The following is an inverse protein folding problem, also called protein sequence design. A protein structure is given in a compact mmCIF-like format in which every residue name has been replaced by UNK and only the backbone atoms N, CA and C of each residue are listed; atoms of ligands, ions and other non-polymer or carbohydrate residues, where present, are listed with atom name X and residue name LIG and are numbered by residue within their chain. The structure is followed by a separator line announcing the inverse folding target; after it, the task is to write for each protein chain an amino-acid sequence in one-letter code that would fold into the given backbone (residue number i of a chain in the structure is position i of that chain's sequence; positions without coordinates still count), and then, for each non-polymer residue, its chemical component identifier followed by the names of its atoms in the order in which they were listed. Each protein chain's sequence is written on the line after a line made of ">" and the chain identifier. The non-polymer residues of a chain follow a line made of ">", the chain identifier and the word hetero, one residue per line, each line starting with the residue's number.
data_IF_564310235452
#
_entry.id   IF_564310235452
#
_cell.length_a   1.000
_cell.length_b   1.000
_cell.length_c   1.000
_cell.angle_alpha   90.00
_cell.angle_beta   90.00
_cell.angle_gamma   90.00
#
_symmetry.space_group_name_H-M   'P 1'
#
loop_
_entity.id
_entity.type
_entity.pdbx_description
1 polymer ?
#
# COMPACT_ATOMS: atom_id res chain seq x y z
N UNK A 1 2.48 6.34 32.41
CA UNK A 1 1.58 5.92 33.23
C UNK A 1 0.62 5.34 31.60
N UNK A 2 0.88 4.11 30.91
CA UNK A 2 0.27 4.27 29.84
C UNK A 2 -1.41 3.42 30.21
N UNK A 3 -2.57 3.74 29.50
CA UNK A 3 -3.48 3.02 29.45
C UNK A 3 -3.82 1.83 28.42
N UNK A 4 -4.59 0.85 29.17
CA UNK A 4 -4.57 -0.33 28.65
C UNK A 4 -5.73 -0.43 27.30
N UNK A 5 -5.49 -0.20 26.15
CA UNK A 5 -6.43 -0.01 25.15
C UNK A 5 -5.78 -0.74 24.00
N UNK A 6 -5.21 -1.73 23.65
CA UNK A 6 -5.07 -2.50 22.45
C UNK A 6 -4.21 -1.67 21.14
N UNK A 7 -3.84 -0.80 21.22
CA UNK A 7 -3.11 0.21 19.98
C UNK A 7 -1.92 0.26 20.80
N UNK A 8 -0.74 -0.64 19.86
CA UNK A 8 0.63 0.02 19.52
C UNK A 8 1.05 1.41 19.87
N UNK A 9 1.03 1.63 21.34
CA UNK A 9 1.80 3.10 21.17
C UNK A 9 1.91 2.80 22.88
N UNK A 10 3.56 3.44 22.56
CA UNK A 10 4.13 5.13 22.30
C UNK A 10 5.67 4.72 21.92
N UNK A 11 5.70 5.12 21.27
CA UNK A 11 7.55 5.67 21.46
C UNK A 11 7.02 7.34 22.11
N UNK A 12 7.92 7.55 22.86
CA UNK A 12 7.89 9.18 23.47
C UNK A 12 8.11 10.49 22.21
N UNK A 13 8.53 11.40 22.67
CA UNK A 13 8.84 12.39 21.79
C UNK A 13 10.33 12.12 21.19
N UNK A 14 10.25 11.20 20.66
CA UNK A 14 11.46 11.42 19.57
C UNK A 14 12.01 11.92 18.44
N UNK A 15 13.05 12.74 18.63
CA UNK A 15 13.34 13.38 17.13
C UNK A 15 13.70 12.32 15.99
N UNK A 16 12.98 12.41 15.04
CA UNK A 16 14.15 11.86 13.63
C UNK A 16 13.05 10.20 13.42
N UNK A 17 12.30 10.00 13.76
CA UNK A 17 11.49 8.97 13.39
C UNK A 17 11.12 8.58 11.88
N UNK A 18 11.86 8.52 10.87
CA UNK A 18 11.84 8.43 8.98
C UNK A 18 11.64 7.34 8.91
N UNK A 19 11.57 6.12 9.78
CA UNK A 19 11.48 4.47 9.15
C UNK A 19 10.80 4.36 10.11
N UNK A 20 9.42 3.73 9.85
CA UNK A 20 8.94 2.62 11.13
C UNK A 20 8.93 1.16 10.42
N UNK A 21 9.27 0.22 11.23
CA UNK A 21 9.33 -1.06 10.57
C UNK A 21 8.60 -1.74 11.83
N UNK A 22 7.58 -2.72 11.37
CA UNK A 22 6.98 -3.75 11.51
C UNK A 22 7.26 -4.93 11.68
N UNK A 23 8.33 -5.79 11.88
CA UNK A 23 8.27 -7.16 11.57
C UNK A 23 8.34 -8.08 12.85
N UNK A 24 7.96 -10.00 12.45
CA UNK A 24 7.65 -10.89 13.28
C UNK A 24 6.84 -10.53 14.51
N UNK A 25 5.88 -9.63 14.13
CA UNK A 25 4.92 -9.33 15.28
C UNK A 25 3.62 -10.30 15.38
N UNK A 26 3.23 -10.55 16.74
CA UNK A 26 1.92 -11.55 16.80
C UNK A 26 0.47 -10.31 16.87
N UNK A 27 0.74 -10.11 15.91
CA UNK A 27 -0.59 -8.79 15.33
C UNK A 27 -1.57 -9.46 14.27
N UNK A 28 -2.77 -9.52 14.70
CA UNK A 28 -3.65 -10.32 13.53
C UNK A 28 -3.95 -8.90 12.61
N UNK A 29 -4.05 -7.77 13.28
CA UNK A 29 -5.00 -6.78 12.62
C UNK A 29 -4.11 -5.45 12.92
N UNK A 30 -3.65 -4.38 12.00
CA UNK A 30 -3.31 -3.01 11.72
C UNK A 30 -4.57 -2.59 11.87
N UNK A 31 -4.99 -1.69 13.23
CA UNK A 31 -6.44 -1.46 13.52
C UNK A 31 -6.52 -0.07 12.56
N UNK A 32 -7.70 0.68 12.42
CA UNK A 32 -7.47 2.38 12.19
C UNK A 32 -6.96 3.34 12.75
N UNK A 33 -6.55 4.08 12.04
CA UNK A 33 -5.73 5.74 12.82
C UNK A 33 -4.34 4.72 13.45
N UNK A 34 -3.63 3.49 13.37
CA UNK A 34 -2.71 2.76 14.07
C UNK A 34 -1.60 4.08 13.72
N UNK A 35 -1.45 4.40 13.20
CA UNK A 35 -0.39 5.69 13.04
C UNK A 35 -0.40 6.98 12.61
N UNK A 36 -1.38 7.57 13.39
CA UNK A 36 -1.96 8.60 13.55
C UNK A 36 -1.01 9.69 14.11
N UNK A 37 -0.48 11.00 13.95
CA UNK A 37 0.20 11.64 14.42
C UNK A 37 1.58 11.08 14.24
N UNK A 38 2.10 10.34 13.68
CA UNK A 38 3.84 9.79 13.26
C UNK A 38 4.10 10.99 12.27
N UNK A 39 4.08 12.16 12.03
CA UNK A 39 3.94 12.93 11.26
C UNK A 39 5.27 13.41 10.64
N UNK A 40 6.12 12.63 11.17
CA UNK A 40 7.56 12.85 10.40
C UNK A 40 8.21 11.49 10.09
N UNK A 41 7.19 10.26 9.69
CA UNK A 41 7.56 9.21 8.81
C UNK A 41 7.62 9.20 7.57
N UNK A 42 8.64 8.97 7.13
CA UNK A 42 8.35 8.58 5.57
C UNK A 42 8.18 7.30 5.02
N UNK A 43 8.69 6.55 6.08
CA UNK A 43 8.40 5.03 5.56
C UNK A 43 8.05 4.22 6.49
N UNK A 44 6.87 3.35 5.82
CA UNK A 44 6.40 2.17 6.44
C UNK A 44 6.88 0.94 6.24
N UNK A 45 7.23 0.10 7.02
CA UNK A 45 7.32 -1.51 6.34
C UNK A 45 7.02 -2.26 7.52
N UNK A 46 5.93 -3.38 6.74
CA UNK A 46 5.24 -4.20 7.80
C UNK A 46 6.00 -5.89 6.58
N UNK A 47 6.50 -6.35 7.33
CA UNK A 47 6.95 -7.86 6.91
C UNK A 47 7.35 -8.48 7.94
N UNK A 48 6.67 -9.70 7.51
CA UNK A 48 7.45 -11.15 7.98
C UNK A 48 6.11 -11.54 8.68
N UNK A 49 4.42 -10.98 9.17
CA UNK A 49 3.68 -10.79 10.25
C UNK A 49 2.99 -12.16 9.48
N UNK A 50 3.54 -13.21 9.52
CA UNK A 50 2.48 -14.83 9.62
C UNK A 50 1.24 -14.57 10.07
N UNK A 51 0.59 -13.42 11.21
CA UNK A 51 -0.74 -14.01 11.96
C UNK A 51 -1.09 -12.86 11.54
N UNK A 52 -1.10 -12.01 10.79
CA UNK A 52 -1.54 -10.80 9.92
C UNK A 52 -2.63 -10.97 9.03
N UNK A 53 -4.16 -10.62 9.47
CA UNK A 53 -4.94 -10.66 8.54
C UNK A 53 -5.48 -10.13 7.84
N UNK A 54 -6.03 -8.88 8.28
CA UNK A 54 -6.31 -7.67 8.07
C UNK A 54 -5.63 -6.39 8.24
N UNK A 55 -5.72 -5.67 7.21
CA UNK A 55 -5.84 -3.79 7.35
C UNK A 55 -6.80 -3.21 7.41
N UNK A 56 -7.28 -2.31 8.49
CA UNK A 56 -8.55 -2.26 8.33
C UNK A 56 -8.51 -0.71 7.57
N UNK A 57 -9.49 -0.17 7.13
CA UNK A 57 -10.06 1.30 6.86
C UNK A 57 -8.82 2.38 7.61
N UNK A 58 -8.69 3.84 6.77
CA UNK A 58 -8.16 4.26 7.62
C UNK A 58 -6.64 4.19 8.09
N UNK A 59 -6.07 2.78 7.70
CA UNK A 59 -5.11 2.87 8.62
C UNK A 59 -3.81 3.63 8.20
N UNK A 60 -3.34 4.24 7.21
CA UNK A 60 -2.33 4.89 6.70
C UNK A 60 -3.20 6.40 6.41
N UNK A 61 -3.89 7.13 7.40
CA UNK A 61 -4.82 8.21 7.00
C UNK A 61 -3.85 9.39 7.45
N UNK A 62 -3.82 10.28 6.80
CA UNK A 62 -3.33 11.85 6.38
C UNK A 62 -2.24 11.74 6.57
N UNK A 63 -1.03 10.70 6.76
CA UNK A 63 0.23 10.82 6.60
C UNK A 63 1.41 11.52 6.11
N UNK A 64 1.14 12.81 6.11
CA UNK A 64 1.61 14.20 5.12
C UNK A 64 2.89 14.05 4.40
N UNK A 65 3.79 13.21 5.47
CA UNK A 65 5.07 13.20 5.27
C UNK A 65 5.50 11.27 4.51
N UNK A 66 4.95 10.48 4.35
CA UNK A 66 5.03 9.53 3.79
C UNK A 66 5.04 9.29 2.99
N UNK A 67 6.56 8.63 2.28
CA UNK A 67 6.69 8.38 1.06
C UNK A 67 6.50 7.16 0.66
N UNK A 68 7.08 6.09 1.54
CA UNK A 68 7.50 4.60 1.08
C UNK A 68 6.40 3.87 2.07
N UNK A 69 5.88 2.82 1.30
CA UNK A 69 4.50 1.94 2.14
C UNK A 69 5.24 0.45 1.81
N UNK A 70 5.77 -0.56 2.90
CA UNK A 70 6.24 -1.84 1.93
C UNK A 70 5.22 -2.39 2.64
N UNK A 71 4.22 -3.65 2.12
CA UNK A 71 3.75 -4.66 2.54
C UNK A 71 4.31 -5.88 2.30
N UNK A 72 4.75 -6.94 3.00
CA UNK A 72 5.81 -7.56 2.27
C UNK A 72 5.78 -8.95 3.01
N UNK A 73 5.48 -10.24 2.73
CA UNK A 73 6.11 -11.59 3.22
C UNK A 73 4.93 -12.22 4.19
N UNK A 74 3.63 -10.85 4.20
CA UNK A 74 2.65 -11.66 5.13
C UNK A 74 1.44 -12.03 4.83
N UNK A 75 1.63 -13.23 4.41
CA UNK A 75 1.51 -14.56 3.50
C UNK A 75 -0.12 -14.89 4.16
N UNK A 76 -1.10 -14.19 5.16
CA UNK A 76 -1.92 -14.45 5.80
C UNK A 76 -2.98 -13.23 5.81
N UNK A 77 -2.05 -12.19 5.69
CA UNK A 77 -2.64 -11.16 4.89
C UNK A 77 -4.22 -11.18 3.82
N UNK A 78 -5.21 -11.34 4.47
CA UNK A 78 -6.68 -11.59 3.13
C UNK A 78 -7.16 -10.57 2.63
N UNK A 79 -7.52 -9.23 3.96
CA UNK A 79 -7.76 -8.18 3.61
C UNK A 79 -7.07 -6.66 3.79
N UNK A 80 -7.10 -5.88 2.95
CA UNK A 80 -6.73 -4.28 2.70
C UNK A 80 -8.39 -4.15 2.36
N UNK A 81 -8.76 -3.24 3.87
CA UNK A 81 -9.79 -2.61 3.11
C UNK A 81 -10.01 -1.28 2.52
N UNK A 82 -11.29 -0.78 1.45
CA UNK A 82 -11.36 0.23 0.92
C UNK A 82 -10.94 1.45 2.03
N UNK A 83 -10.35 2.29 1.47
CA UNK A 83 -9.88 3.59 1.73
C UNK A 83 -8.95 2.94 2.94
N UNK A 84 -8.24 1.90 3.18
CA UNK A 84 -6.66 2.11 4.02
C UNK A 84 -5.88 2.94 3.51
N UNK A 85 -5.39 3.23 2.43
CA UNK A 85 -4.42 4.62 2.03
C UNK A 85 -5.19 5.31 1.61
N UNK A 86 -5.38 7.09 3.04
CA UNK A 86 -6.11 7.62 2.34
C UNK A 86 -5.18 9.17 2.52
N UNK A 87 -5.20 9.99 1.28
CA UNK A 87 -4.36 12.00 1.76
C UNK A 87 -3.06 11.10 2.00
N UNK A 88 -1.94 10.52 1.10
CA UNK A 88 -1.07 10.63 0.96
C UNK A 88 0.13 11.22 0.30
N UNK A 89 -0.43 12.59 0.39
CA UNK A 89 0.01 13.50 -1.26
C UNK A 89 2.08 13.53 -1.38
N UNK A 90 2.50 12.91 -0.29
CA UNK A 90 3.78 12.53 -0.96
C UNK A 90 3.96 10.98 -1.33
N UNK A 91 3.43 9.87 -0.96
CA UNK A 91 3.40 9.20 -1.43
C UNK A 91 4.12 8.71 -2.74
N UNK A 92 5.66 7.90 -3.17
CA UNK A 92 5.66 7.62 -4.10
C UNK A 92 5.90 6.07 -4.38
N UNK A 93 5.77 5.30 -3.33
CA UNK A 93 6.16 4.06 -3.67
C UNK A 93 4.94 3.19 -2.63
N UNK A 94 4.63 2.32 -3.25
CA UNK A 94 3.32 1.63 -2.76
C UNK A 94 3.78 0.10 -3.06
N UNK A 95 4.05 -1.33 -2.03
CA UNK A 95 4.97 -2.49 -2.33
C UNK A 95 3.82 -3.12 -1.73
N UNK A 96 2.79 -4.01 -2.56
CA UNK A 96 2.48 -5.49 -1.54
C UNK A 96 2.60 -6.82 -2.38
N UNK A 97 3.38 -7.25 -1.52
CA UNK A 97 3.99 -8.33 -2.26
C UNK A 97 4.14 -9.29 -0.98
N UNK A 98 3.70 -10.55 -1.85
CA UNK A 98 3.95 -11.64 -0.98
C UNK A 98 2.83 -12.06 -0.31
N UNK A 99 1.58 -11.60 -0.38
CA UNK A 99 0.44 -11.64 0.48
C UNK A 99 -0.26 -12.57 -0.03
N UNK A 100 -1.71 -12.75 0.91
CA UNK A 100 -2.82 -13.99 0.98
C UNK A 100 -4.42 -13.08 0.37
N UNK A 101 -3.88 -11.37 0.04
CA UNK A 101 -4.85 -10.68 -0.75
C UNK A 101 -5.68 -11.15 -1.74
N UNK A 102 -6.95 -11.25 -1.81
CA UNK A 102 -7.74 -11.62 -3.10
C UNK A 102 -8.50 -10.59 -4.09
N UNK A 103 -8.35 -9.42 -3.22
CA UNK A 103 -8.90 -8.10 -4.10
C UNK A 103 -7.47 -7.33 -4.01
N UNK A 104 -7.39 -6.49 -5.39
CA UNK A 104 -6.58 -5.18 -5.74
C UNK A 104 -7.08 -4.02 -4.61
N UNK A 105 -5.68 -3.86 -4.21
CA UNK A 105 -5.92 -2.93 -3.01
C UNK A 105 -6.55 -1.66 -3.55
N UNK A 106 -7.28 -0.92 -2.66
CA UNK A 106 -8.24 0.44 -3.23
C UNK A 106 -7.20 1.57 -3.12
N UNK A 107 -6.83 2.05 -4.07
CA UNK A 107 -5.94 3.00 -4.31
C UNK A 107 -6.50 4.35 -4.54
N UNK A 108 -8.23 4.29 -4.85
CA UNK A 108 -8.60 5.41 -5.40
C UNK A 108 -8.75 6.61 -4.61
N UNK A 109 -8.26 6.40 -3.23
CA UNK A 109 -8.14 7.51 -2.72
C UNK A 109 -6.91 8.38 -1.78
N UNK A 110 -5.54 7.69 -2.77
CA UNK A 110 -4.91 7.84 -2.22
C UNK A 110 -3.78 9.66 -2.64
N UNK A 111 -4.34 9.95 -3.10
CA UNK A 111 -4.47 11.55 -3.80
C UNK A 111 -2.68 12.08 -3.71
N UNK A 112 -1.87 11.12 -4.01
CA UNK A 112 -0.97 11.48 -4.39
C UNK A 112 0.10 12.53 -5.07
N UNK A 113 0.86 13.31 -4.94
CA UNK A 113 1.00 14.65 -5.25
C UNK A 113 2.45 14.07 -6.71
N UNK A 114 2.97 13.45 -6.27
CA UNK A 114 4.45 12.92 -6.81
C UNK A 114 4.12 12.68 -8.09
N UNK A 115 5.08 12.98 -8.94
CA UNK A 115 5.67 12.68 -10.49
C UNK A 115 5.62 11.41 -10.67
N UNK A 116 6.49 10.61 -10.11
CA UNK A 116 6.65 9.31 -10.39
C UNK A 116 6.22 8.61 -9.10
N UNK A 117 4.95 8.09 -9.22
CA UNK A 117 4.57 6.69 -8.54
C UNK A 117 4.29 5.67 -8.69
N UNK A 118 5.29 4.52 -8.08
CA UNK A 118 5.14 3.07 -8.15
C UNK A 118 4.41 2.35 -7.58
N UNK A 119 3.57 1.52 -7.91
CA UNK A 119 2.73 0.71 -7.43
C UNK A 119 3.14 -0.56 -7.73
N UNK A 120 3.61 -1.43 -6.79
CA UNK A 120 4.30 -2.86 -6.88
C UNK A 120 3.20 -3.80 -6.00
N UNK A 121 2.85 -4.39 -6.92
CA UNK A 121 1.81 -5.65 -6.71
C UNK A 121 2.59 -7.01 -7.53
N UNK A 122 3.19 -7.65 -6.20
CA UNK A 122 4.00 -8.81 -6.91
C UNK A 122 3.52 -9.93 -6.11
N UNK A 123 3.83 -11.50 -6.71
CA UNK A 123 3.54 -12.73 -5.87
C UNK A 123 2.12 -12.19 -4.89
N UNK A 124 0.99 -12.42 -5.25
CA UNK A 124 -0.52 -12.24 -4.48
C UNK A 124 -0.91 -13.22 -5.37
N UNK A 125 -0.68 -14.43 -5.05
CA UNK A 125 -1.27 -15.47 -5.38
C UNK A 125 -2.71 -15.44 -6.05
N UNK A 126 -3.60 -14.49 -5.49
CA UNK A 126 -4.79 -14.90 -4.87
C UNK A 126 -5.54 -13.60 -5.60
N UNK A 127 -4.78 -12.97 -6.57
CA UNK A 127 -5.62 -12.16 -6.94
C UNK A 127 -6.26 -12.39 -8.28
N UNK A 128 -7.26 -12.35 -8.79
CA UNK A 128 -7.70 -12.71 -10.21
C UNK A 128 -8.43 -11.14 -10.79
N UNK A 129 -8.72 -10.06 -10.07
CA UNK A 129 -8.96 -9.14 -10.93
C UNK A 129 -8.79 -7.81 -10.45
N UNK A 130 -8.84 -6.80 -11.21
CA UNK A 130 -8.62 -5.46 -11.36
C UNK A 130 -9.68 -4.82 -11.61
N UNK A 131 -9.98 -3.56 -10.75
CA UNK A 131 -11.46 -3.21 -11.00
C UNK A 131 -11.54 -2.01 -11.86
N UNK A 132 -12.27 -1.70 -12.27
CA UNK A 132 -12.20 -0.13 -13.51
C UNK A 132 -11.67 0.79 -12.65
N UNK A 133 -11.29 1.76 -13.04
CA UNK A 133 -10.71 3.03 -12.37
C UNK A 133 -9.97 3.03 -10.85
N UNK A 134 -9.65 1.34 -10.82
CA UNK A 134 -8.69 1.05 -10.07
C UNK A 134 -7.69 2.08 -9.33
N UNK A 135 -7.18 2.63 -10.82
CA UNK A 135 -6.07 3.96 -10.43
C UNK A 135 -6.54 5.17 -10.11
N UNK A 136 -8.06 5.75 -10.12
CA UNK A 136 -7.96 7.07 -9.98
C UNK A 136 -7.54 7.83 -9.14
N UNK A 137 -6.96 7.30 -8.21
CA UNK A 137 -6.61 8.08 -7.03
C UNK A 137 -4.96 8.79 -7.42
N UNK A 138 -3.92 8.05 -8.57
CA UNK A 138 -2.80 8.35 -8.72
C UNK A 138 -2.39 9.27 -9.36
N UNK A 139 -1.89 10.37 -9.17
CA UNK A 139 -1.55 11.18 -10.15
C UNK A 139 -1.50 10.71 -12.13
N UNK A 140 -1.56 11.89 -12.45
CA UNK A 140 -1.70 11.50 -14.02
C UNK A 140 -0.26 12.08 -14.85
N UNK A 141 0.54 11.99 -14.30
CA UNK A 141 1.92 11.82 -15.09
C UNK A 141 2.36 10.37 -15.74
N UNK A 142 3.09 9.56 -14.16
CA UNK A 142 3.10 8.14 -14.97
C UNK A 142 2.70 7.27 -13.39
N UNK A 143 2.48 6.03 -13.68
CA UNK A 143 2.29 4.48 -12.92
C UNK A 143 3.14 3.55 -13.72
N UNK A 144 4.02 3.32 -12.27
CA UNK A 144 5.24 2.42 -12.80
C UNK A 144 4.60 1.38 -12.28
N UNK A 145 4.30 -0.02 -13.33
CA UNK A 145 3.99 -1.31 -12.09
C UNK A 145 5.47 -2.04 -12.81
N UNK A 146 6.31 -2.10 -11.99
CA UNK A 146 7.77 -2.96 -12.35
C UNK A 146 6.76 -4.90 -11.96
N UNK A 147 6.87 -5.32 -13.32
CA UNK A 147 6.34 -6.84 -13.90
C UNK A 147 7.37 -7.58 -13.17
N UNK A 148 8.20 -8.19 -11.92
CA UNK A 148 8.88 -9.26 -11.63
C UNK A 148 8.28 -10.15 -10.81
N UNK A 149 7.64 -11.59 -11.43
CA UNK A 149 6.93 -12.60 -11.13
C UNK A 149 5.31 -12.60 -11.08
N UNK A 150 4.88 -11.25 -11.06
CA UNK A 150 3.31 -11.51 -11.39
C UNK A 150 3.13 -12.24 -12.24
N UNK A 151 1.67 -13.41 -11.63
CA UNK A 151 0.65 -14.11 -12.42
C UNK A 151 0.33 -13.44 -13.96
N UNK A 152 0.57 -13.95 -14.73
CA UNK A 152 0.28 -13.60 -16.25
C UNK A 152 -1.58 -13.23 -15.81
N UNK A 153 -1.80 -13.80 -15.29
CA UNK A 153 -3.46 -13.16 -15.21
C UNK A 153 -3.59 -11.72 -14.87
N UNK A 154 -2.84 -11.19 -14.19
CA UNK A 154 -3.05 -10.06 -13.74
C UNK A 154 -2.00 -8.79 -14.84
N UNK A 155 -1.44 -9.09 -15.57
CA UNK A 155 -0.66 -8.44 -16.88
C UNK A 155 -2.16 -8.30 -18.07
N UNK A 156 -2.72 -9.23 -18.12
CA UNK A 156 -3.58 -9.16 -18.87
C UNK A 156 -4.49 -8.12 -18.49
N UNK A 157 -5.05 -8.55 -17.41
CA UNK A 157 -6.20 -7.65 -16.94
C UNK A 157 -5.46 -6.01 -16.36
N UNK A 158 -4.12 -5.29 -16.35
CA UNK A 158 -4.02 -4.55 -16.26
C UNK A 158 -3.73 -3.51 -18.09
N UNK A 159 -3.40 -4.60 -18.66
CA UNK A 159 -3.25 -4.57 -20.19
C UNK A 159 -5.22 -4.07 -20.85
N UNK A 160 -5.89 -5.00 -20.07
CA UNK A 160 -7.29 -4.63 -20.59
C UNK A 160 -7.94 -3.44 -20.25
N UNK A 161 -7.73 -3.13 -18.62
CA UNK A 161 -7.63 -1.54 -18.26
C UNK A 161 -7.13 -0.84 -19.19
N UNK A 162 -5.50 -0.83 -19.28
CA UNK A 162 -5.54 0.79 -20.25
C UNK A 162 -5.76 0.68 -21.61
N UNK A 163 -6.56 -0.39 -22.45
CA UNK A 163 -7.25 -0.54 -23.13
C UNK A 163 -8.60 -0.05 -22.92
N UNK A 164 -9.37 0.01 -21.97
CA UNK A 164 -10.66 0.95 -21.87
C UNK A 164 -10.19 2.59 -21.62
N UNK A 165 -9.37 2.27 -20.76
CA UNK A 165 -8.59 3.64 -20.13
C UNK A 165 -7.73 4.43 -21.23
N UNK A 166 -8.00 4.60 -21.91
CA UNK A 166 -7.71 5.49 -23.65
C UNK A 166 -6.78 6.55 -22.97
N UNK A 167 -5.56 6.77 -22.39
CA UNK A 167 -5.02 8.35 -22.26
C UNK A 167 -3.82 7.52 -21.15
N UNK A 168 -3.09 6.46 -21.93
CA UNK A 168 -1.27 6.28 -21.12
C UNK A 168 -0.56 6.32 -22.38
N UNK A 169 0.11 7.33 -22.43
CA UNK A 169 1.10 7.00 -23.25
C UNK A 169 2.45 6.04 -23.49
N UNK A 170 2.78 5.40 -24.89
CA UNK A 170 2.85 4.19 -24.91
C UNK A 170 4.84 4.22 -24.75
N UNK A 171 5.42 5.38 -24.43
CA UNK A 171 6.72 5.57 -23.95
C UNK A 171 7.11 4.75 -23.03
N UNK A 172 6.24 4.28 -21.72
CA UNK A 172 6.55 3.69 -20.40
C UNK A 172 6.97 2.29 -20.68
N UNK A 173 6.39 1.65 -21.70
CA UNK A 173 6.36 0.26 -21.90
C UNK A 173 8.00 -0.35 -22.73
N UNK A 174 9.30 0.13 -21.57
CA UNK A 174 10.74 0.08 -22.67
C UNK A 174 11.64 0.13 -21.30
N UNK A 175 11.56 -1.03 -20.98
CA UNK A 175 12.90 -2.00 -20.65
C UNK A 175 12.68 -2.88 -19.30
#
# INVERSE_FOLDING_TARGET
>A
NCVPDGALRCPGPTAGLTRLSLAYLPVKVIPSQAFRGLNEVIKIEISQIDSLERIEANAFDNLLNLSEILIQNTKNLRYIEPGAFINLPRLKYLSICNTGIRKFPDVTKVFSSESNFILEICDNLHITTIPGNAFQGMNNESVTLPWQNCDEAIKELTLKEKRENMDWNDSEMKR
#
